data_IF_448275761604
#
_entry.id   IF_448275761604
#
_cell.length_a   1.000
_cell.length_b   1.000
_cell.length_c   1.000
_cell.angle_alpha   90.00
_cell.angle_beta   90.00
_cell.angle_gamma   90.00
#
_symmetry.space_group_name_H-M   'P 1'
#
loop_
_entity.id
_entity.type
_entity.pdbx_description
1 polymer ?
#
# COMPACT_ATOMS: atom_id res chain seq x y z
N UNK A 1 -24.05 29.20 2.78
CA UNK A 1 -24.02 27.70 2.06
C UNK A 1 -24.79 27.03 2.67
N UNK A 2 -25.30 26.13 2.12
CA UNK A 2 -26.14 24.75 2.43
C UNK A 2 -25.29 23.86 2.74
N UNK A 3 -25.57 23.34 3.66
CA UNK A 3 -24.10 22.36 4.51
C UNK A 3 -24.04 20.96 3.32
N UNK A 4 -24.88 20.82 2.58
CA UNK A 4 -24.38 19.80 0.99
C UNK A 4 -23.22 20.43 0.51
N UNK A 5 -23.16 21.86 0.01
CA UNK A 5 -22.00 22.28 -0.37
C UNK A 5 -20.91 22.29 -0.37
N UNK A 6 -20.75 22.15 1.20
CA UNK A 6 -19.48 22.47 1.94
C UNK A 6 -18.87 20.44 2.10
N UNK A 7 -20.15 19.80 1.97
CA UNK A 7 -19.81 18.18 2.50
C UNK A 7 -19.22 18.54 0.46
N UNK A 8 -19.16 18.20 -0.37
CA UNK A 8 -19.33 18.21 -1.70
C UNK A 8 -17.58 18.86 -1.56
N UNK A 9 -17.70 20.15 -1.48
CA UNK A 9 -16.33 20.75 -1.49
C UNK A 9 -15.36 20.02 -0.45
N UNK A 10 -14.94 19.21 0.43
CA UNK A 10 -14.87 18.67 1.55
C UNK A 10 -14.45 17.01 0.56
N UNK A 11 -15.01 16.57 0.18
CA UNK A 11 -14.72 15.26 -0.43
C UNK A 11 -13.75 15.75 -2.28
N UNK A 12 -14.49 17.23 -2.52
CA UNK A 12 -13.68 17.24 -3.78
C UNK A 12 -12.13 17.07 -3.32
N UNK A 13 -11.76 18.24 -2.07
CA UNK A 13 -11.07 18.22 -1.83
C UNK A 13 -9.69 17.11 -1.15
N UNK A 14 -10.37 16.12 -1.10
CA UNK A 14 -9.92 14.55 -0.37
C UNK A 14 -9.55 13.89 -1.70
N UNK A 15 -10.06 14.21 -3.00
CA UNK A 15 -10.43 13.34 -3.66
C UNK A 15 -9.11 14.00 -4.91
N UNK A 16 -8.80 15.23 -4.55
CA UNK A 16 -7.52 16.17 -5.09
C UNK A 16 -6.42 15.72 -4.59
N UNK A 17 -6.46 15.65 -2.78
CA UNK A 17 -5.40 15.33 -2.05
C UNK A 17 -4.78 14.32 -2.42
N UNK A 18 -5.76 13.66 -2.93
CA UNK A 18 -4.96 11.95 -3.14
C UNK A 18 -4.20 11.74 -4.52
N UNK A 19 -4.94 12.23 -5.36
CA UNK A 19 -4.71 12.44 -6.82
C UNK A 19 -2.81 13.14 -6.99
N UNK A 20 -2.95 14.39 -6.10
CA UNK A 20 -1.67 14.72 -5.92
C UNK A 20 -0.20 14.12 -5.58
N UNK A 21 -0.77 13.48 -4.24
CA UNK A 21 -0.38 12.45 -4.20
C UNK A 21 0.24 11.29 -4.99
N UNK A 22 -0.64 11.00 -5.65
CA UNK A 22 -0.27 9.80 -6.31
C UNK A 22 0.53 10.15 -7.82
N UNK A 23 0.31 11.62 -7.94
CA UNK A 23 1.36 12.44 -8.95
C UNK A 23 2.36 12.43 -8.45
N UNK A 24 2.73 13.25 -7.32
CA UNK A 24 4.40 13.43 -6.78
C UNK A 24 4.86 12.18 -6.68
N UNK A 25 4.22 11.00 -6.07
CA UNK A 25 5.17 9.72 -6.19
C UNK A 25 5.23 8.99 -7.46
N UNK A 26 4.71 9.17 -8.23
CA UNK A 26 4.74 8.23 -9.39
C UNK A 26 6.17 9.31 -10.05
N UNK A 27 6.32 11.00 -10.17
CA UNK A 27 7.13 11.70 -10.34
C UNK A 27 8.61 11.21 -9.96
N UNK A 28 8.48 11.32 -8.57
CA UNK A 28 9.86 10.87 -7.37
C UNK A 28 10.50 9.77 -7.53
N UNK A 29 9.43 8.96 -8.34
CA UNK A 29 10.02 7.19 -8.09
C UNK A 29 10.67 7.27 -9.47
N UNK A 30 11.21 8.46 -10.03
CA UNK A 30 11.95 7.76 -11.63
C UNK A 30 12.95 7.13 -11.34
N UNK A 31 13.37 6.06 -11.84
CA UNK A 31 14.38 4.54 -11.57
C UNK A 31 14.12 4.11 -10.97
N UNK A 32 13.21 3.84 -10.08
CA UNK A 32 12.85 2.51 -9.26
C UNK A 32 11.61 2.12 -9.75
N UNK A 33 11.02 1.16 -10.65
CA UNK A 33 10.54 0.29 -11.24
C UNK A 33 10.03 -1.13 -10.47
N UNK A 34 9.58 -0.27 -9.52
CA UNK A 34 8.44 -0.49 -8.40
C UNK A 34 7.16 0.09 -8.27
N UNK A 35 6.19 -0.97 -8.93
CA UNK A 35 4.91 -0.75 -9.28
C UNK A 35 4.53 -1.11 -7.88
N UNK A 36 3.20 0.11 -7.93
CA UNK A 36 2.36 0.15 -6.92
C UNK A 36 2.13 -1.31 -5.75
N UNK A 37 1.83 -2.54 -6.36
CA UNK A 37 1.44 -3.52 -6.08
C UNK A 37 2.70 -4.64 -5.64
N UNK A 38 4.18 -4.00 -6.14
CA UNK A 38 5.39 -5.04 -5.54
C UNK A 38 6.35 -4.34 -4.16
N UNK A 39 5.97 -2.91 -4.12
CA UNK A 39 6.29 -1.93 -2.45
C UNK A 39 5.80 -2.71 -1.24
N UNK A 40 4.49 -2.87 -0.99
CA UNK A 40 3.95 -3.82 0.01
C UNK A 40 4.30 -5.39 -0.03
N UNK A 41 4.72 -6.18 -0.94
CA UNK A 41 5.30 -7.03 -1.11
C UNK A 41 6.61 -7.19 -0.85
N UNK A 42 7.76 -6.32 -1.39
CA UNK A 42 8.68 -6.20 -0.98
C UNK A 42 9.13 -5.66 0.78
N UNK A 43 8.15 -4.82 1.19
CA UNK A 43 8.37 -4.47 2.81
C UNK A 43 7.95 -5.65 3.47
N UNK A 44 7.19 -6.67 2.94
CA UNK A 44 6.73 -8.14 3.90
C UNK A 44 7.73 -8.64 3.78
N UNK A 45 8.09 -9.40 2.66
CA UNK A 45 9.56 -9.90 2.48
C UNK A 45 10.41 -9.59 3.48
N UNK A 46 10.47 -8.18 2.90
CA UNK A 46 11.89 -7.42 4.04
C UNK A 46 11.92 -7.62 5.43
N UNK A 47 10.61 -7.80 6.66
CA UNK A 47 10.15 -7.95 7.41
C UNK A 47 10.38 -9.48 7.79
N UNK A 48 10.19 -10.30 6.72
CA UNK A 48 9.88 -12.14 7.13
C UNK A 48 10.52 -12.49 5.92
N UNK A 49 12.23 -12.31 6.47
CA UNK A 49 12.95 -13.62 5.68
C UNK A 49 12.81 -14.64 6.06
N UNK A 50 12.13 -15.52 4.34
CA UNK A 50 12.31 -17.06 4.22
C UNK A 50 10.68 -17.34 4.25
N UNK A 51 9.98 -16.34 4.28
CA UNK A 51 8.85 -15.98 3.97
C UNK A 51 7.88 -16.82 2.12
N UNK A 52 6.81 -17.54 2.05
CA UNK A 52 6.66 -18.45 0.81
C UNK A 52 5.47 -17.12 0.44
N UNK A 53 5.48 -17.37 -1.61
CA UNK A 53 4.78 -16.50 -1.82
C UNK A 53 2.83 -17.11 -0.82
N UNK A 54 2.68 -17.69 -0.54
CA UNK A 54 1.56 -18.20 0.13
C UNK A 54 1.32 -17.30 1.31
N UNK A 55 2.54 -16.75 2.02
CA UNK A 55 2.35 -16.26 3.05
C UNK A 55 2.43 -14.81 2.63
N UNK A 56 3.03 -14.24 1.37
CA UNK A 56 2.75 -12.80 1.10
C UNK A 56 1.29 -12.70 0.60
N UNK A 57 0.76 -14.02 -0.02
CA UNK A 57 -0.66 -13.78 -0.90
C UNK A 57 -1.95 -13.75 0.33
N UNK A 58 -1.44 -14.03 1.49
CA UNK A 58 -2.51 -14.47 2.92
C UNK A 58 -2.46 -13.25 3.41
N UNK A 59 -1.41 -12.82 3.54
CA UNK A 59 -0.93 -11.24 3.90
C UNK A 59 -1.44 -9.97 3.35
N UNK A 60 -1.16 -9.93 1.83
CA UNK A 60 -1.85 -8.79 1.41
C UNK A 60 -3.11 -9.06 0.58
N UNK A 61 -3.61 -10.21 0.86
CA UNK A 61 -5.06 -10.31 -0.03
C UNK A 61 -4.63 -10.74 -1.36
N UNK A 62 -3.73 -10.87 -1.78
CA UNK A 62 -3.62 -10.68 -3.48
C UNK A 62 -3.35 -12.16 -4.29
N UNK A 63 -4.39 -12.12 -5.42
CA UNK A 63 -3.84 -14.15 -5.98
C UNK A 63 -2.77 -14.57 -6.27
N UNK A 64 -2.41 -15.53 -5.65
CA UNK A 64 -0.94 -16.39 -5.80
C UNK A 64 -0.88 -16.35 -7.64
N UNK A 65 -1.35 -16.22 -8.45
CA UNK A 65 -0.82 -15.61 -9.57
C UNK A 65 -0.15 -14.49 -9.25
N UNK A 66 -0.86 -13.24 -8.96
CA UNK A 66 -0.07 -11.92 -9.14
C UNK A 66 0.84 -11.89 -7.92
N UNK A 67 1.06 -12.52 -7.21
CA UNK A 67 2.40 -13.07 -6.40
C UNK A 67 3.66 -13.29 -7.16
N UNK A 68 3.02 -14.33 -7.97
CA UNK A 68 3.98 -15.01 -8.45
C UNK A 68 4.65 -14.45 -9.36
N UNK A 69 3.45 -13.13 -10.66
CA UNK A 69 4.44 -12.43 -11.03
C UNK A 69 5.30 -11.49 -10.84
N UNK A 70 4.40 -10.61 -9.79
CA UNK A 70 5.36 -9.83 -9.05
C UNK A 70 6.50 -10.35 -8.46
N UNK A 71 6.72 -11.46 -7.60
CA UNK A 71 7.93 -12.29 -7.63
C UNK A 71 9.25 -12.24 -8.77
N UNK A 72 8.69 -12.85 -9.77
CA UNK A 72 9.46 -13.23 -10.83
C UNK A 72 10.05 -11.88 -11.14
N UNK A 73 9.67 -10.74 -10.88
CA UNK A 73 10.10 -9.18 -11.71
C UNK A 73 10.91 -8.78 -10.62
N UNK A 74 10.40 -8.80 -9.17
CA UNK A 74 11.27 -8.10 -8.49
C UNK A 74 12.87 -9.51 -8.05
N UNK A 75 12.75 -10.42 -9.01
CA UNK A 75 13.56 -11.50 -8.50
C UNK A 75 14.72 -11.47 -9.60
N UNK A 76 13.79 -10.75 -10.92
CA UNK A 76 15.18 -10.12 -12.16
C UNK A 76 15.28 -9.05 -12.15
N UNK A 77 14.68 -8.06 -11.25
CA UNK A 77 15.59 -7.21 -10.58
C UNK A 77 16.67 -6.98 -9.67
N UNK A 78 16.80 -7.97 -9.09
CA UNK A 78 17.78 -8.26 -8.31
C UNK A 78 17.24 -7.70 -7.03
N UNK A 79 15.82 -7.61 -6.16
CA UNK A 79 15.08 -7.08 -5.04
C UNK A 79 14.84 -7.84 -4.26
N UNK A 80 14.84 -9.36 -4.57
CA UNK A 80 14.69 -10.45 -3.96
C UNK A 80 15.32 -11.64 -4.41
N UNK A 81 15.31 -12.32 -3.64
CA UNK A 81 16.33 -13.82 -3.99
C UNK A 81 15.15 -15.25 -3.44
N UNK A 82 15.31 -16.12 -4.01
CA UNK A 82 14.66 -17.37 -4.01
C UNK A 82 15.43 -18.47 -3.59
N UNK A 83 15.36 -19.54 -2.93
CA UNK A 83 15.78 -20.24 -2.23
C UNK A 83 14.67 -21.46 -2.21
N UNK A 84 14.97 -22.89 -2.96
CA UNK A 84 13.96 -23.66 -2.64
C UNK A 84 14.45 -24.43 -0.52
N UNK A 85 12.92 -24.34 -0.51
CA UNK A 85 12.43 -25.06 0.93
C UNK A 85 13.30 -25.92 1.22
N UNK A 86 14.22 -26.26 1.86
CA UNK A 86 14.74 -27.30 2.30
C UNK A 86 14.15 -29.25 2.87
N UNK A 87 12.47 -27.94 3.53
CA UNK A 87 11.48 -29.43 4.09
C UNK A 87 10.71 -29.39 2.91
N UNK A 88 10.54 -28.60 1.68
CA UNK A 88 9.51 -28.49 0.81
C UNK A 88 10.06 -28.39 -0.51
N UNK A 89 10.94 -29.08 -1.21
CA UNK A 89 11.68 -28.52 -2.68
C UNK A 89 10.35 -28.03 -3.43
N UNK A 90 8.88 -28.17 -3.31
CA UNK A 90 7.92 -27.70 -4.26
C UNK A 90 7.44 -25.86 -3.84
N UNK A 91 8.36 -25.26 -2.67
CA UNK A 91 7.92 -24.35 -2.28
C UNK A 91 9.41 -23.54 -2.17
N UNK A 92 9.20 -21.71 -2.70
CA UNK A 92 10.50 -21.20 -2.43
C UNK A 92 10.37 -20.46 -1.50
N UNK A 93 11.34 -20.07 -0.98
CA UNK A 93 11.44 -19.00 0.58
C UNK A 93 11.78 -17.73 -0.52
N UNK A 94 11.49 -16.67 -0.02
CA UNK A 94 11.61 -15.48 -0.40
C UNK A 94 12.59 -14.46 0.22
N UNK A 95 13.56 -13.84 0.13
CA UNK A 95 14.47 -12.90 0.96
C UNK A 95 14.79 -12.25 0.24
N UNK A 96 14.46 -10.15 0.92
CA UNK A 96 15.04 -9.07 0.46
C UNK A 96 16.80 -9.27 0.53
N UNK A 97 16.69 -8.69 -0.49
CA UNK A 97 18.32 -8.76 -1.25
C UNK A 97 19.15 -7.05 -0.46
N UNK A 98 20.13 -6.82 -0.20
CA UNK A 98 20.78 -5.52 0.00
C UNK A 98 20.27 -4.49 -0.99
N UNK A 99 19.94 -4.81 -2.00
CA UNK A 99 19.31 -4.49 -3.57
C UNK A 99 18.14 -3.78 -2.88
N UNK A 100 16.76 -4.88 -2.60
CA UNK A 100 15.93 -4.79 -2.22
C UNK A 100 15.84 -3.59 -0.78
N UNK A 101 16.33 -3.76 0.57
CA UNK A 101 16.12 -2.90 1.41
C UNK A 101 16.81 -1.86 0.92
N UNK A 102 17.95 -1.24 0.07
CA UNK A 102 17.79 -0.35 -0.34
C UNK A 102 17.18 0.70 -1.31
N UNK A 103 16.46 -0.17 -1.55
CA UNK A 103 15.33 0.48 -2.67
C UNK A 103 13.93 0.67 -1.88
N UNK A 104 13.53 0.07 -0.65
CA UNK A 104 12.97 0.38 0.11
C UNK A 104 12.97 1.89 0.88
N UNK A 105 14.37 1.46 1.19
CA UNK A 105 14.58 2.74 1.99
C UNK A 105 14.43 3.99 0.81
N UNK A 106 15.04 3.86 0.01
CA UNK A 106 14.96 5.27 -0.64
C UNK A 106 13.18 5.28 -1.11
N UNK A 107 12.42 4.42 -1.61
CA UNK A 107 10.93 4.64 -1.28
C UNK A 107 10.35 5.37 0.23
N UNK A 108 10.98 5.13 1.05
CA UNK A 108 10.08 5.71 2.25
C UNK A 108 10.80 6.59 2.40
N UNK A 109 12.03 7.34 2.26
CA UNK A 109 12.35 8.84 2.11
C UNK A 109 11.31 9.42 0.92
N UNK A 110 11.10 8.93 -0.03
CA UNK A 110 10.28 9.39 -0.67
C UNK A 110 8.68 10.04 -0.04
N UNK A 111 8.40 9.26 0.41
CA UNK A 111 7.08 9.40 1.04
C UNK A 111 7.34 10.00 2.24
N UNK A 112 7.93 9.66 2.80
CA UNK A 112 8.66 11.04 4.10
C UNK A 112 8.55 12.49 3.84
N UNK A 113 9.06 12.86 2.62
CA UNK A 113 9.70 13.99 1.96
C UNK A 113 7.83 14.59 1.85
N UNK A 114 7.14 13.55 1.09
CA UNK A 114 6.27 14.13 0.64
C UNK A 114 4.80 14.35 1.72
N UNK A 115 5.02 13.74 2.95
CA UNK A 115 4.50 13.87 4.04
C UNK A 115 4.40 14.99 4.15
N UNK A 116 6.06 15.33 4.79
CA UNK A 116 6.43 16.24 5.18
C UNK A 116 5.99 17.60 4.83
N UNK A 117 6.32 17.85 3.19
CA UNK A 117 5.78 18.85 2.41
C UNK A 117 4.20 18.77 2.13
N UNK A 118 3.81 18.14 2.35
CA UNK A 118 1.97 18.22 2.73
C UNK A 118 1.51 18.54 3.90
N UNK A 119 1.99 18.79 4.62
CA UNK A 119 2.12 19.01 6.26
C UNK A 119 2.82 19.89 6.69
N UNK A 120 3.28 20.82 5.55
CA UNK A 120 4.25 22.16 5.88
C UNK A 120 3.30 23.06 6.37
N UNK A 121 3.84 23.65 7.66
CA UNK A 121 2.98 25.06 7.99
C UNK A 121 1.77 24.54 9.10
N UNK A 122 1.30 23.33 9.40
CA UNK A 122 0.13 22.65 10.26
C UNK A 122 1.07 22.77 11.47
N UNK A 123 0.49 22.78 12.93
CA UNK A 123 1.17 22.88 14.34
C UNK A 123 0.49 21.30 14.47
N UNK A 124 1.08 21.02 15.78
CA UNK A 124 0.55 19.32 16.11
C UNK A 124 -0.85 19.52 16.56
N UNK A 125 -1.12 20.68 17.23
CA UNK A 125 -2.86 20.49 17.18
C UNK A 125 -3.87 20.93 16.55
N UNK A 126 -3.42 21.11 15.23
CA UNK A 126 -4.21 20.83 13.78
C UNK A 126 -4.06 19.96 13.15
N UNK A 127 -2.87 18.89 13.27
CA UNK A 127 -2.81 17.38 12.76
C UNK A 127 -3.66 17.07 13.76
N UNK A 128 -3.48 17.00 14.94
CA UNK A 128 -4.66 16.47 15.73
C UNK A 128 -6.14 16.54 15.81
N UNK A 129 -6.13 17.47 15.16
CA UNK A 129 -7.79 17.57 15.06
C UNK A 129 -8.44 17.23 13.37
N UNK A 130 -7.42 17.57 12.47
CA UNK A 130 -7.59 16.85 11.56
C UNK A 130 -7.90 14.91 11.76
N UNK A 131 -6.49 14.92 12.57
CA UNK A 131 -6.63 13.39 12.71
C UNK A 131 -7.80 12.95 13.03
N UNK A 132 -8.34 13.07 13.96
CA UNK A 132 -9.58 13.06 14.90
C UNK A 132 -11.22 13.50 13.87
N UNK A 133 -10.78 14.15 13.15
CA UNK A 133 -12.04 14.64 12.01
C UNK A 133 -11.66 13.09 11.02
N UNK A 134 -10.78 13.29 10.51
CA UNK A 134 -11.17 11.91 9.46
C UNK A 134 -11.59 10.71 9.94
N UNK A 135 -10.66 10.48 11.56
CA UNK A 135 -11.07 9.09 12.00
C UNK A 135 -13.01 9.21 12.35
N UNK A 136 -13.53 10.41 12.52
CA UNK A 136 -15.21 10.14 12.40
C UNK A 136 -15.92 10.08 11.11
N UNK A 137 -15.12 10.76 10.54
CA UNK A 137 -15.54 10.43 9.13
C UNK A 137 -15.28 8.69 8.22
N UNK A 138 -14.62 8.42 8.75
CA UNK A 138 -14.38 6.62 8.86
C UNK A 138 -15.49 6.04 9.41
N UNK A 139 -15.70 6.29 10.66
CA UNK A 139 -16.45 6.02 11.45
C UNK A 139 -18.11 5.97 11.14
N UNK A 140 -17.94 7.30 10.34
CA UNK A 140 -19.55 7.53 10.11
C UNK A 140 -19.89 6.84 8.56
N UNK A 141 -19.02 6.63 7.93
CA UNK A 141 -19.02 6.43 6.47
C UNK A 141 -18.72 4.52 6.60
N UNK A 142 -18.59 3.96 7.78
CA UNK A 142 -18.70 2.56 7.89
C UNK A 142 -19.71 1.75 7.96
N UNK A 143 -20.09 0.91 7.55
CA UNK A 143 -20.93 -0.03 7.83
C UNK A 143 -20.66 -1.68 8.16
N UNK A 144 -21.05 -1.64 9.30
CA UNK A 144 -20.73 -2.80 9.68
C UNK A 144 -19.55 -2.90 10.93
N UNK A 145 -18.62 -4.11 10.30
CA UNK A 145 -17.47 -3.82 10.93
C UNK A 145 -16.30 -3.18 10.20
N UNK A 146 -16.40 -2.44 8.54
CA UNK A 146 -15.55 -2.01 8.23
C UNK A 146 -14.62 -0.76 8.60
N UNK A 147 -15.06 -0.12 9.99
CA UNK A 147 -14.25 0.79 10.38
C UNK A 147 -13.15 0.28 10.79
N UNK A 148 -12.65 -0.60 11.01
CA UNK A 148 -11.82 -0.96 11.51
C UNK A 148 -11.05 -2.07 10.83
N UNK A 149 -11.57 -2.30 9.54
CA UNK A 149 -11.05 -3.14 8.46
C UNK A 149 -9.48 -1.51 8.15
N UNK A 150 -7.91 -2.66 7.90
CA UNK A 150 -6.86 -2.06 6.99
C UNK A 150 -7.41 -2.14 5.80
N UNK A 151 -6.50 -0.80 5.18
CA UNK A 151 -6.73 -0.31 3.52
C UNK A 151 -7.02 -1.69 2.83
N UNK A 152 -5.87 -2.65 3.22
CA UNK A 152 -5.52 -4.15 2.57
C UNK A 152 -6.95 -4.44 2.39
N UNK A 153 -7.76 -5.08 3.60
CA UNK A 153 -8.71 -5.40 3.88
C UNK A 153 -10.15 -4.87 3.11
N UNK A 154 -10.15 -3.39 3.06
CA UNK A 154 -10.95 -2.69 2.51
C UNK A 154 -10.72 -2.83 0.71
N UNK A 155 -9.60 -2.97 0.53
CA UNK A 155 -9.38 -2.89 -1.17
C UNK A 155 -9.56 -4.74 -1.20
N UNK A 156 -9.49 -5.25 -1.01
CA UNK A 156 -9.92 -6.91 -1.02
C UNK A 156 -11.25 -6.75 -0.84
N UNK A 157 -11.75 -6.20 -0.42
CA UNK A 157 -13.46 -6.64 0.01
C UNK A 157 -13.98 -5.49 -1.22
N UNK A 158 -13.84 -4.75 -2.27
CA UNK A 158 -13.90 -3.70 -3.03
C UNK A 158 -13.95 -4.33 -4.25
N UNK A 159 -12.54 -5.24 -4.39
CA UNK A 159 -12.15 -6.00 -5.38
C UNK A 159 -12.79 -7.42 -5.64
N UNK A 160 -13.72 -8.12 -4.42
CA UNK A 160 -14.39 -9.32 -4.37
C UNK A 160 -15.94 -9.00 -4.67
N UNK A 161 -16.43 -7.33 -4.49
CA UNK A 161 -17.30 -6.69 -4.86
C UNK A 161 -17.92 -6.48 -6.24
N UNK A 162 -16.62 -6.15 -7.01
CA UNK A 162 -16.10 -6.09 -8.30
C UNK A 162 -16.28 -7.24 -9.07
N UNK A 163 -15.84 -8.30 -8.77
CA UNK A 163 -15.57 -9.55 -9.62
C UNK A 163 -16.72 -10.36 -9.43
N UNK A 164 -17.80 -10.29 -8.40
CA UNK A 164 -19.24 -10.81 -8.46
C UNK A 164 -19.81 -9.85 -9.26
N UNK A 165 -19.75 -8.86 -10.04
CA UNK A 165 -20.49 -8.26 -10.41
C UNK A 165 -20.16 -8.72 -12.73
N UNK A 166 -18.74 -9.18 -13.07
CA UNK A 166 -18.82 -9.64 -13.61
C UNK A 166 -19.00 -11.31 -14.29
N UNK A 167 -19.41 -12.17 -13.30
CA UNK A 167 -20.35 -13.34 -13.82
C UNK A 167 -21.92 -12.65 -13.62
#
# INVERSE_FOLDING_TARGET
MASSDLYREIISAMRRLDLLRRISIRDSAHGVELHRTQMPMLDYISKHAGCTQADVSNHLHVSPASIACSAKRMESAGLISRMPDETNLRRNKLTATEAGHACLAEMFAVFDALDARTFSGFSDAELISLSGMLNRMIENSAQGDTAHKTIHELIRQLNEMEGEKQC
#
